data_IF_600699017194
#
_entry.id   IF_600699017194
#
_cell.length_a   1.000
_cell.length_b   1.000
_cell.length_c   1.000
_cell.angle_alpha   90.00
_cell.angle_beta   90.00
_cell.angle_gamma   90.00
#
_symmetry.space_group_name_H-M   'P 1'
#
loop_
_entity.id
_entity.type
_entity.pdbx_description
1 polymer ?
#
# COMPACT_ATOMS: atom_id res chain seq x y z
N UNK A 1 4.63 -14.13 -16.78
CA UNK A 1 4.02 -12.72 -16.72
C UNK A 1 3.79 -12.17 -14.72
N UNK A 2 4.87 -11.33 -14.40
CA UNK A 2 4.33 -10.64 -13.16
C UNK A 2 3.83 -9.04 -13.19
N UNK A 3 2.98 -8.52 -13.40
CA UNK A 3 2.67 -7.31 -12.62
C UNK A 3 1.20 -7.52 -11.86
N UNK A 4 1.16 -7.77 -10.78
CA UNK A 4 0.02 -7.66 -9.99
C UNK A 4 0.14 -6.71 -9.13
N UNK A 5 1.60 -6.48 -8.94
CA UNK A 5 1.71 -5.94 -7.63
C UNK A 5 1.76 -4.16 -7.74
N UNK A 6 1.58 -3.72 -9.11
CA UNK A 6 1.32 -2.44 -9.49
C UNK A 6 0.01 -1.67 -9.13
N UNK A 7 -0.16 -2.88 -9.38
CA UNK A 7 -2.12 -2.96 -9.63
C UNK A 7 -2.92 -3.09 -8.08
N UNK A 8 -2.05 -3.78 -7.46
CA UNK A 8 -2.62 -4.11 -6.11
C UNK A 8 -2.25 -2.90 -5.01
N UNK A 9 -1.25 -2.18 -5.40
CA UNK A 9 -0.52 -0.73 -4.98
C UNK A 9 -0.98 0.46 -4.98
N UNK A 10 -1.43 0.35 -6.10
CA UNK A 10 -2.60 1.28 -6.52
C UNK A 10 -3.88 0.98 -5.82
N UNK A 11 -4.40 -0.29 -5.69
CA UNK A 11 -6.05 -0.48 -4.82
C UNK A 11 -5.81 -0.34 -3.39
N UNK A 12 -4.56 -0.62 -3.08
CA UNK A 12 -4.35 -0.63 -1.56
C UNK A 12 -4.55 1.32 -0.99
N UNK A 13 -3.10 1.95 -1.79
CA UNK A 13 -3.61 3.23 -1.91
C UNK A 13 -4.63 3.91 -2.03
N UNK A 14 -5.42 3.94 -2.67
CA UNK A 14 -7.23 4.11 -2.86
C UNK A 14 -8.03 3.55 -2.56
N UNK A 15 -7.72 2.74 -1.17
CA UNK A 15 -8.42 1.55 -0.84
C UNK A 15 -10.17 2.49 -0.35
N UNK A 16 -9.19 3.57 1.13
CA UNK A 16 -10.11 4.13 1.52
C UNK A 16 -11.35 5.16 0.46
N UNK A 17 -11.14 5.63 -0.41
CA UNK A 17 -11.75 6.53 -1.50
C UNK A 17 -12.66 5.22 -2.53
N UNK A 18 -11.78 4.35 -2.67
CA UNK A 18 -12.57 2.88 -3.79
C UNK A 18 -13.96 2.57 -2.68
N UNK A 19 -13.83 2.40 -1.10
CA UNK A 19 -15.14 1.64 -0.57
C UNK A 19 -16.10 2.87 -0.20
N UNK A 20 -15.12 3.95 -0.16
CA UNK A 20 -16.28 5.59 0.06
C UNK A 20 -17.56 5.46 -1.08
N UNK A 21 -16.47 5.16 -2.28
CA UNK A 21 -17.41 5.58 -3.82
C UNK A 21 -18.44 4.25 -3.64
N UNK A 22 -17.92 3.32 -3.77
CA UNK A 22 -19.18 2.36 -3.58
C UNK A 22 -20.11 2.06 -2.40
N UNK A 23 -19.80 2.35 -1.51
CA UNK A 23 -20.80 2.61 -0.52
C UNK A 23 -21.71 3.81 -0.52
N UNK A 24 -21.44 5.32 -1.18
CA UNK A 24 -22.11 6.13 -1.58
C UNK A 24 -23.06 5.61 -2.69
N UNK A 25 -22.50 4.96 -3.69
CA UNK A 25 -23.05 4.70 -4.86
C UNK A 25 -24.17 3.08 -4.71
N UNK A 26 -24.23 2.60 -3.52
CA UNK A 26 -24.94 1.68 -3.05
C UNK A 26 -26.63 2.13 -2.32
N UNK A 27 -26.08 2.96 -1.50
CA UNK A 27 -27.38 3.80 -0.79
C UNK A 27 -27.68 4.85 -1.29
N UNK A 28 -29.22 4.44 -1.57
CA UNK A 28 -30.52 5.45 -2.18
C UNK A 28 -30.00 6.78 -1.75
N UNK A 29 -29.96 7.32 -0.91
CA UNK A 29 -29.74 8.91 -0.15
C UNK A 29 -28.39 9.25 -0.04
N UNK A 30 -27.47 8.18 -0.24
CA UNK A 30 -25.78 8.73 -0.62
C UNK A 30 -25.58 10.00 -1.87
N UNK A 31 -26.19 10.28 -2.41
CA UNK A 31 -25.94 11.19 -3.35
C UNK A 31 -25.44 12.55 -3.04
N UNK A 32 -25.92 13.01 -1.67
CA UNK A 32 -25.09 14.27 -1.28
C UNK A 32 -24.21 14.18 -1.05
N UNK A 33 -23.49 13.13 -0.28
CA UNK A 33 -22.08 12.42 -0.39
C UNK A 33 -21.53 12.03 -1.23
N UNK A 34 -21.67 11.37 -1.97
CA UNK A 34 -21.19 11.32 -3.67
C UNK A 34 -20.61 12.55 -4.12
N UNK A 35 -21.67 13.52 -4.13
CA UNK A 35 -21.01 15.13 -4.52
C UNK A 35 -20.27 15.47 -4.03
N UNK A 36 -20.30 15.83 -2.58
CA UNK A 36 -19.02 15.77 -1.76
C UNK A 36 -17.72 15.42 -1.99
N UNK A 37 -17.45 13.56 -2.30
CA UNK A 37 -16.45 13.18 -2.37
C UNK A 37 -15.98 13.20 -3.85
N UNK A 38 -16.66 13.43 -5.00
CA UNK A 38 -16.38 13.72 -6.42
C UNK A 38 -16.10 15.26 -6.71
N UNK A 39 -16.62 16.12 -5.77
CA UNK A 39 -16.18 17.74 -5.54
C UNK A 39 -14.37 17.70 -4.90
N UNK A 40 -14.48 16.87 -4.13
CA UNK A 40 -13.27 16.37 -3.49
C UNK A 40 -12.12 16.34 -4.34
N UNK A 41 -12.64 14.99 -5.10
CA UNK A 41 -11.71 14.22 -6.20
C UNK A 41 -11.44 15.37 -6.64
N UNK A 42 -12.33 16.08 -7.67
CA UNK A 42 -11.81 17.27 -8.97
C UNK A 42 -11.03 18.30 -7.74
N UNK A 43 -10.89 18.84 -6.99
CA UNK A 43 -10.17 20.22 -6.85
C UNK A 43 -8.96 19.22 -5.68
N UNK A 44 -8.60 17.88 -6.16
CA UNK A 44 -7.41 17.32 -5.68
C UNK A 44 -7.04 16.86 -7.19
N UNK A 45 -7.36 17.25 -8.53
CA UNK A 45 -6.75 17.10 -9.95
C UNK A 45 -7.32 15.18 -10.59
N UNK A 46 -8.44 15.22 -9.57
CA UNK A 46 -8.76 13.52 -10.36
C UNK A 46 -10.23 14.12 -11.29
N UNK A 47 -10.50 15.08 -11.92
CA UNK A 47 -11.69 15.29 -12.42
C UNK A 47 -11.90 14.18 -13.56
N UNK A 48 -10.99 13.42 -14.22
CA UNK A 48 -11.69 12.49 -15.24
C UNK A 48 -11.93 11.32 -14.24
N UNK A 49 -11.68 11.11 -13.23
CA UNK A 49 -12.49 10.06 -12.22
C UNK A 49 -13.44 10.28 -11.73
N UNK A 50 -13.63 11.49 -10.91
CA UNK A 50 -14.88 12.22 -11.01
C UNK A 50 -16.14 11.62 -11.91
N UNK A 51 -15.62 12.51 -12.94
CA UNK A 51 -16.44 12.47 -14.24
C UNK A 51 -16.97 10.99 -14.58
N UNK A 52 -16.33 10.16 -14.59
CA UNK A 52 -16.30 8.67 -14.43
C UNK A 52 -17.33 7.65 -13.60
N UNK A 53 -17.25 8.38 -12.48
CA UNK A 53 -17.85 7.27 -11.28
C UNK A 53 -19.32 8.18 -11.33
N UNK A 54 -19.26 9.16 -11.30
CA UNK A 54 -20.50 10.15 -12.26
C UNK A 54 -21.38 9.56 -13.33
N UNK A 55 -20.66 8.70 -14.14
CA UNK A 55 -21.43 7.98 -15.58
C UNK A 55 -21.44 6.37 -15.10
N UNK A 56 -21.23 6.06 -13.66
CA UNK A 56 -21.49 4.87 -13.00
C UNK A 56 -22.54 5.07 -11.82
N UNK A 57 -22.67 6.37 -11.43
CA UNK A 57 -23.81 6.82 -10.56
C UNK A 57 -25.17 6.47 -11.57
N UNK A 58 -25.01 6.99 -12.43
CA UNK A 58 -25.56 7.10 -13.60
C UNK A 58 -26.05 5.64 -14.48
N UNK A 59 -25.50 4.96 -14.01
CA UNK A 59 -25.57 3.26 -14.30
C UNK A 59 -25.10 2.78 -15.64
N UNK A 60 -24.07 3.34 -16.08
CA UNK A 60 -23.37 3.16 -16.93
C UNK A 60 -21.77 2.06 -16.35
N UNK A 61 -21.58 0.78 -16.37
CA UNK A 61 -21.03 -0.18 -16.24
C UNK A 61 -19.56 -0.71 -17.39
N UNK A 62 -19.90 -0.08 -18.68
CA UNK A 62 -19.06 -0.12 -19.39
C UNK A 62 -17.67 0.98 -19.19
N UNK A 63 -16.77 0.16 -18.87
CA UNK A 63 -15.28 0.71 -18.54
C UNK A 63 -14.77 1.34 -19.82
N UNK A 64 -14.63 1.37 -20.73
CA UNK A 64 -14.55 2.10 -22.17
C UNK A 64 -14.97 3.49 -22.64
N UNK A 65 -16.64 3.05 -21.63
CA UNK A 65 -17.10 4.64 -22.36
C UNK A 65 -16.85 5.74 -21.46
N UNK A 66 -16.51 5.10 -19.82
CA UNK A 66 -15.96 5.84 -18.91
C UNK A 66 -14.55 7.13 -20.04
N UNK A 67 -14.32 7.64 -19.21
CA UNK A 67 -13.47 8.98 -19.93
C UNK A 67 -12.19 8.89 -20.51
N UNK A 68 -11.48 9.41 -20.84
CA UNK A 68 -9.69 9.02 -21.18
C UNK A 68 -9.22 9.11 -19.84
N UNK A 69 -9.47 7.80 -18.84
CA UNK A 69 -8.59 7.85 -17.76
C UNK A 69 -7.40 7.42 -18.12
N UNK A 70 -6.44 7.86 -16.82
CA UNK A 70 -5.14 7.36 -17.40
C UNK A 70 -4.70 5.41 -16.33
N UNK A 71 -3.84 4.99 -16.00
CA UNK A 71 -3.73 3.74 -15.80
C UNK A 71 -4.15 3.84 -14.19
N UNK A 72 -3.85 4.76 -13.60
CA UNK A 72 -4.31 4.77 -12.17
C UNK A 72 -6.06 4.94 -11.68
N UNK A 73 -6.24 5.69 -12.72
CA UNK A 73 -7.89 6.21 -12.42
C UNK A 73 -8.05 4.94 -13.00
N UNK A 74 -8.08 4.19 -14.05
CA UNK A 74 -8.86 2.98 -14.59
C UNK A 74 -8.71 1.87 -13.98
N UNK A 75 -7.84 1.17 -13.22
CA UNK A 75 -7.55 0.74 -12.11
C UNK A 75 -8.65 1.20 -10.87
N UNK A 76 -8.57 1.96 -10.52
CA UNK A 76 -9.49 2.89 -9.33
C UNK A 76 -11.05 2.39 -10.10
N UNK A 77 -11.51 2.64 -10.75
CA UNK A 77 -12.77 3.05 -11.57
C UNK A 77 -13.00 1.40 -11.61
N UNK A 78 -12.44 0.69 -12.35
CA UNK A 78 -12.88 -0.78 -12.18
C UNK A 78 -13.19 -1.47 -10.77
N UNK A 79 -11.96 -0.90 -9.93
CA UNK A 79 -12.04 -1.13 -8.35
C UNK A 79 -13.66 -1.16 -7.99
N UNK A 80 -13.88 -0.15 -8.18
CA UNK A 80 -15.51 0.64 -7.75
C UNK A 80 -16.54 -0.51 -8.74
N UNK A 81 -16.14 -0.76 -10.02
CA UNK A 81 -17.68 -1.37 -10.73
C UNK A 81 -17.65 -2.83 -10.08
N UNK A 82 -16.04 -3.64 -10.04
CA UNK A 82 -16.25 -4.99 -9.13
C UNK A 82 -17.00 -4.98 -7.90
N UNK A 83 -16.63 -3.54 -7.01
CA UNK A 83 -17.30 -3.64 -5.70
C UNK A 83 -18.41 -3.57 -5.70
N UNK A 84 -19.32 -2.81 -6.78
CA UNK A 84 -20.46 -2.39 -6.79
C UNK A 84 -21.29 -4.07 -7.28
N UNK A 85 -20.36 -4.58 -8.15
CA UNK A 85 -21.21 -6.53 -8.33
C UNK A 85 -21.00 -6.99 -7.29
N UNK A 86 -19.55 -7.10 -6.24
CA UNK A 86 -19.18 -8.52 -5.65
C UNK A 86 -18.78 -7.02 -4.44
N UNK A 87 -19.26 -6.75 -3.14
CA UNK A 87 -18.59 -6.06 -1.85
C UNK A 87 -17.51 -6.78 -1.38
N UNK A 88 -17.26 -8.20 -1.44
CA UNK A 88 -16.20 -9.05 -1.09
C UNK A 88 -14.97 -8.66 -1.61
N UNK A 89 -15.17 -7.94 -3.20
CA UNK A 89 -14.01 -7.71 -4.04
C UNK A 89 -13.60 -6.24 -3.41
N UNK A 90 -14.02 -5.71 -2.72
CA UNK A 90 -13.35 -4.40 -2.03
C UNK A 90 -11.86 -4.59 -1.13
N UNK A 91 -11.17 -3.47 -1.79
CA UNK A 91 -9.74 -3.56 -0.78
C UNK A 91 -10.22 -3.20 0.32
N UNK A 92 -9.59 -3.45 1.14
CA UNK A 92 -9.60 -3.02 2.82
C UNK A 92 -8.88 -1.84 2.91
N UNK A 93 -9.77 -0.98 3.15
CA UNK A 93 -9.32 0.40 3.90
C UNK A 93 -8.41 0.28 4.90
N UNK A 94 -8.11 -0.63 6.01
CA UNK A 94 -7.36 -0.42 7.16
C UNK A 94 -6.62 -1.65 7.03
N UNK A 95 -6.66 -2.43 5.82
CA UNK A 95 -5.24 -3.36 5.81
C UNK A 95 -4.47 -1.95 4.51
N UNK A 96 -3.69 -1.90 5.35
CA UNK A 96 -2.33 -1.19 5.93
C UNK A 96 -1.58 -1.64 4.77
N UNK A 97 -0.92 -1.27 3.74
CA UNK A 97 -0.01 -2.31 2.87
C UNK A 97 0.98 -2.94 3.88
N UNK A 98 1.35 -4.63 3.23
CA UNK A 98 1.37 -5.42 4.57
C UNK A 98 3.06 -5.79 4.72
N UNK A 99 3.65 -4.90 5.62
CA UNK A 99 5.03 -4.77 5.87
C UNK A 99 5.83 -5.81 5.12
N UNK A 100 5.17 -6.96 4.93
CA UNK A 100 5.78 -8.55 4.82
C UNK A 100 5.81 -8.66 3.17
N UNK A 101 4.94 -8.05 2.26
CA UNK A 101 5.19 -7.73 1.45
C UNK A 101 6.58 -6.80 0.56
N UNK A 102 7.15 -5.75 1.70
CA UNK A 102 8.08 -5.34 1.18
C UNK A 102 10.18 -5.89 2.07
N UNK A 103 9.63 -6.53 2.60
CA UNK A 103 11.00 -7.34 3.47
C UNK A 103 11.62 -7.77 2.33
N UNK A 104 11.61 -8.60 0.98
CA UNK A 104 12.73 -8.50 -0.09
C UNK A 104 13.27 -6.74 -0.42
N UNK A 105 12.49 -6.18 -0.70
CA UNK A 105 13.09 -4.76 -1.14
C UNK A 105 13.57 -3.80 0.63
N UNK A 106 12.95 -3.98 1.72
CA UNK A 106 14.48 -4.01 2.82
C UNK A 106 15.59 -4.27 2.91
N UNK A 107 15.44 -5.91 2.65
CA UNK A 107 16.45 -6.65 2.70
C UNK A 107 17.65 -6.09 2.16
N UNK A 108 17.29 -5.79 0.52
CA UNK A 108 18.07 -5.02 -0.31
C UNK A 108 18.91 -3.65 -0.17
N UNK A 109 18.28 -2.85 0.39
CA UNK A 109 18.60 -1.88 0.69
C UNK A 109 19.09 -1.51 2.18
N UNK A 110 19.13 -2.53 3.25
CA UNK A 110 19.95 -2.88 4.51
C UNK A 110 21.28 -3.79 4.25
N UNK A 111 21.22 -4.01 2.99
CA UNK A 111 22.16 -5.36 2.73
C UNK A 111 23.31 -3.96 1.65
N UNK A 112 22.67 -3.30 0.98
CA UNK A 112 23.18 -2.01 0.48
C UNK A 112 23.87 -0.84 1.20
N UNK A 113 23.05 -0.41 2.06
CA UNK A 113 23.62 0.52 3.12
C UNK A 113 24.78 0.09 4.06
N UNK A 114 24.50 -1.25 4.68
CA UNK A 114 25.55 -2.27 4.75
C UNK A 114 26.79 -2.41 4.38
N UNK A 115 27.12 -2.49 3.24
CA UNK A 115 27.86 -2.38 2.10
C UNK A 115 28.47 -1.02 1.89
N UNK A 116 28.03 0.24 1.90
CA UNK A 116 28.18 1.74 2.51
C UNK A 116 27.69 2.31 0.98
N UNK A 117 26.63 1.66 0.57
CA UNK A 117 25.64 3.02 -0.18
C UNK A 117 24.87 3.89 0.42
N UNK A 118 25.62 5.24 0.14
CA UNK A 118 24.66 6.24 0.81
C UNK A 118 23.62 6.89 0.31
N UNK A 119 22.90 6.41 -0.45
CA UNK A 119 21.63 6.26 -0.75
C UNK A 119 20.64 4.86 -0.25
N UNK A 120 20.58 4.32 -0.07
CA UNK A 120 20.24 3.14 0.63
C UNK A 120 20.41 3.32 2.10
N UNK A 121 21.12 4.01 2.67
CA UNK A 121 21.43 4.42 4.06
C UNK A 121 20.62 5.34 4.30
N UNK A 122 20.15 6.52 4.02
CA UNK A 122 19.32 7.41 4.01
C UNK A 122 17.85 7.09 3.47
N UNK A 123 17.39 6.37 2.52
CA UNK A 123 16.28 5.64 2.28
C UNK A 123 15.70 4.60 3.63
N UNK A 124 17.04 3.98 4.05
CA UNK A 124 16.55 3.48 4.93
C UNK A 124 16.31 4.04 5.84
N UNK A 125 17.14 4.65 6.21
CA UNK A 125 16.83 5.85 7.66
C UNK A 125 15.39 6.37 7.63
N UNK A 126 15.07 7.32 6.34
CA UNK A 126 13.71 7.47 6.56
C UNK A 126 12.79 6.83 6.73
N UNK A 127 12.40 5.48 6.59
CA UNK A 127 11.73 4.84 6.35
C UNK A 127 11.71 4.09 7.85
N UNK A 128 12.82 4.22 8.81
CA UNK A 128 12.84 3.69 10.19
C UNK A 128 12.52 4.75 11.00
N UNK A 129 12.62 6.29 10.60
CA UNK A 129 12.08 7.47 11.10
C UNK A 129 10.13 7.41 10.89
N UNK A 130 9.69 6.88 10.04
CA UNK A 130 8.66 6.70 9.69
C UNK A 130 7.72 5.87 10.10
N UNK A 131 8.78 4.58 10.43
CA UNK A 131 7.99 3.37 11.24
C UNK A 131 8.18 4.02 12.60
N UNK A 132 9.13 4.86 13.09
CA UNK A 132 9.15 4.29 14.52
C UNK A 132 7.61 6.25 14.84
N UNK A 133 7.56 6.73 14.06
CA UNK A 133 6.66 7.70 14.84
C UNK A 133 5.36 7.03 14.17
N UNK A 134 4.80 5.73 13.67
CA UNK A 134 3.72 5.11 13.52
C UNK A 134 3.28 4.41 14.91
N UNK A 135 4.30 4.32 15.72
CA UNK A 135 4.09 3.37 17.22
C UNK A 135 3.62 1.83 17.01
N UNK A 136 3.65 1.44 18.02
CA UNK A 136 3.46 -0.10 18.31
C UNK A 136 4.36 -1.08 18.00
N UNK A 137 4.21 -2.23 16.63
CA UNK A 137 5.23 -3.05 16.24
C UNK A 137 5.92 -2.54 15.13
N UNK A 138 5.75 -1.48 14.66
CA UNK A 138 6.35 -0.90 13.47
C UNK A 138 7.52 0.17 13.95
N UNK A 139 7.25 0.62 15.11
CA UNK A 139 8.40 1.33 16.06
C UNK A 139 9.67 0.00 16.68
N UNK A 140 9.28 -0.91 17.51
CA UNK A 140 10.47 -2.03 17.21
C UNK A 140 10.94 -2.72 16.04
N UNK A 141 9.97 -3.04 14.90
CA UNK A 141 10.53 -3.03 13.43
C UNK A 141 11.75 -2.09 13.04
N UNK A 142 11.39 -0.75 13.49
CA UNK A 142 12.22 0.66 13.22
C UNK A 142 13.82 0.29 14.19
N UNK A 143 13.48 -0.11 15.15
CA UNK A 143 14.49 -0.37 16.23
C UNK A 143 15.97 -1.39 15.62
N UNK A 144 15.03 -2.28 15.02
CA UNK A 144 15.96 -3.14 14.34
C UNK A 144 16.83 -3.30 13.12
N UNK A 145 16.60 -2.35 12.10
CA UNK A 145 17.11 -1.71 11.57
C UNK A 145 18.45 -1.57 11.41
N UNK A 146 19.25 -0.70 12.50
CA UNK A 146 20.36 -0.10 12.67
C UNK A 146 21.21 -1.00 12.92
N UNK A 147 20.82 -2.22 13.86
CA UNK A 147 21.75 -3.85 14.20
C UNK A 147 21.80 -4.43 12.82
N UNK A 148 20.77 -4.66 12.03
CA UNK A 148 20.43 -5.39 10.76
C UNK A 148 21.61 -4.65 9.76
N UNK A 149 21.82 -3.15 9.93
CA UNK A 149 22.71 -2.60 8.65
C UNK A 149 24.25 -2.91 8.89
N UNK A 150 24.49 -3.52 10.72
CA UNK A 150 25.66 -3.23 11.41
C UNK A 150 25.92 -4.83 11.56
N UNK A 151 25.27 -5.93 10.44
CA UNK A 151 25.29 -7.17 10.53
C UNK A 151 25.16 -8.11 11.73
N UNK A 152 24.31 -7.53 12.40
CA UNK A 152 23.34 -8.58 13.35
C UNK A 152 22.21 -9.32 12.52
N UNK A 153 22.19 -10.37 13.13
CA UNK A 153 21.16 -11.73 12.71
C UNK A 153 21.18 -13.03 12.85
N UNK A 154 20.65 -12.25 14.58
CA UNK A 154 20.33 -13.44 15.27
C UNK A 154 18.98 -13.02 15.73
N UNK A 155 18.07 -14.03 15.09
CA UNK A 155 16.91 -14.05 15.27
C UNK A 155 16.05 -13.25 16.53
N UNK A 156 16.70 -14.21 17.65
CA UNK A 156 16.19 -13.87 18.79
C UNK A 156 16.37 -12.93 19.56
N UNK A 157 17.78 -12.07 18.95
CA UNK A 157 17.95 -10.80 19.98
C UNK A 157 17.34 -9.97 18.92
N UNK A 158 16.84 -9.62 17.44
CA UNK A 158 16.19 -9.03 16.94
C UNK A 158 14.20 -9.05 17.23
N UNK A 159 14.14 -9.97 17.59
CA UNK A 159 12.78 -10.25 17.45
C UNK A 159 12.31 -10.24 19.53
N UNK A 160 13.15 -10.20 20.64
CA UNK A 160 13.22 -10.48 21.67
C UNK A 160 12.08 -9.50 21.99
N UNK A 161 11.26 -8.24 21.62
CA UNK A 161 10.18 -7.53 21.80
C UNK A 161 9.53 -7.34 20.94
N UNK A 162 9.09 -7.78 20.02
CA UNK A 162 8.04 -8.07 18.81
C UNK A 162 7.16 -8.65 19.19
N UNK A 163 5.58 -8.70 18.80
CA UNK A 163 4.39 -9.37 19.02
C UNK A 163 4.99 -10.80 17.48
N UNK A 164 3.87 -11.28 17.33
CA UNK A 164 3.70 -12.32 16.35
C UNK A 164 4.16 -11.62 14.42
N UNK A 165 3.55 -10.30 14.17
CA UNK A 165 3.49 -9.94 12.98
C UNK A 165 4.65 -9.46 12.76
N UNK A 166 5.42 -8.32 13.74
CA UNK A 166 7.16 -7.83 13.54
C UNK A 166 7.65 -9.28 13.65
N UNK A 167 7.83 -10.22 14.38
CA UNK A 167 8.86 -11.19 14.24
C UNK A 167 8.91 -11.82 12.68
N UNK A 168 7.61 -12.01 12.39
CA UNK A 168 7.45 -12.63 10.87
C UNK A 168 8.33 -11.54 9.87
N UNK A 169 7.96 -9.85 9.84
CA UNK A 169 8.85 -10.14 9.15
C UNK A 169 10.24 -9.76 9.54
N UNK A 170 10.83 -9.34 10.89
CA UNK A 170 12.21 -9.56 10.69
C UNK A 170 12.78 -10.93 9.93
N UNK A 171 11.96 -12.18 10.43
CA UNK A 171 12.63 -13.18 10.10
C UNK A 171 12.65 -13.17 8.56
N UNK A 172 10.97 -13.03 7.64
CA UNK A 172 11.48 -12.71 6.21
C UNK A 172 12.55 -12.25 5.65
N UNK A 173 12.82 -10.62 6.50
CA UNK A 173 14.22 -9.57 5.96
C UNK A 173 15.73 -10.37 6.24
N UNK A 174 15.75 -11.98 7.48
CA UNK A 174 16.64 -12.30 7.75
C UNK A 174 17.40 -13.08 6.50
N UNK A 175 16.11 -14.11 6.12
CA UNK A 175 16.18 -15.14 5.19
C UNK A 175 16.28 -14.33 3.86
N UNK A 176 15.63 -13.12 3.56
CA UNK A 176 16.08 -12.52 2.38
C UNK A 176 18.05 -12.40 2.06
N UNK A 177 18.09 -11.35 3.30
CA UNK A 177 19.70 -10.98 3.92
C UNK A 177 20.44 -12.14 3.66
N UNK A 178 20.16 -13.32 3.98
CA UNK A 178 20.71 -14.38 3.97
C UNK A 178 20.76 -14.97 2.33
N UNK A 179 20.46 -14.87 1.63
CA UNK A 179 20.37 -15.31 0.38
C UNK A 179 21.15 -14.18 -0.77
N UNK A 180 21.06 -12.98 -0.36
CA UNK A 180 21.94 -12.04 -0.71
C UNK A 180 23.29 -11.72 -0.17
N UNK A 181 23.55 -12.66 0.93
CA UNK A 181 25.06 -12.21 1.71
C UNK A 181 25.75 -13.77 0.63
N UNK A 182 24.51 -14.75 0.32
CA UNK A 182 25.65 -16.27 -0.37
C UNK A 182 26.03 -15.54 -2.02
N UNK A 183 25.24 -14.62 -2.61
CA UNK A 183 25.99 -13.98 -3.89
C UNK A 183 26.34 -12.81 -4.16
#
# INVERSE_FOLDING_TARGET
MPIPDREQQILQSHAAFICEAVACLQNADGRARLDELLRAARDNGWAALAGALLKIAGGERDIHRLSALDDEDRVIAEAVLRGLRDPSSLPDPTRRADPTLAAPGLAHMIHAAGRGDAQALTLVAQMADQMSRVGGDMSRVAAVIRPLINGERNADRLCARMDTRGQQLVLQILDELGRLDLH
#
